data_IF_246779389524
#
_entry.id   IF_246779389524
#
_cell.length_a   1.000
_cell.length_b   1.000
_cell.length_c   1.000
_cell.angle_alpha   90.00
_cell.angle_beta   90.00
_cell.angle_gamma   90.00
#
_symmetry.space_group_name_H-M   'P 1'
#
loop_
_entity.id
_entity.type
_entity.pdbx_description
1 polymer ?
#
# COMPACT_ATOMS: atom_id res chain seq x y z
N UNK A 1 3.10 -32.88 6.11
CA UNK A 1 3.30 -31.79 4.62
C UNK A 1 2.06 -30.96 6.19
N UNK A 2 0.52 -31.54 6.59
CA UNK A 2 -0.37 -31.00 7.17
C UNK A 2 -0.45 -30.76 8.45
N UNK A 3 1.07 -31.40 9.33
CA UNK A 3 0.99 -31.18 11.01
C UNK A 3 1.45 -30.24 11.09
N UNK A 4 2.55 -29.58 10.20
CA UNK A 4 3.42 -28.82 10.43
C UNK A 4 2.20 -26.98 10.02
N UNK A 5 2.00 -27.23 8.70
CA UNK A 5 0.63 -26.00 8.53
C UNK A 5 -0.67 -25.94 9.79
N UNK A 6 -1.05 -26.59 10.45
CA UNK A 6 -1.80 -26.51 11.44
C UNK A 6 -1.08 -26.47 12.91
N UNK A 7 -0.32 -26.46 13.09
CA UNK A 7 0.84 -26.16 14.25
C UNK A 7 1.43 -24.54 13.99
N UNK A 8 1.75 -24.03 12.84
CA UNK A 8 1.71 -22.61 12.61
C UNK A 8 0.46 -21.69 12.98
N UNK A 9 -0.87 -21.98 12.06
CA UNK A 9 -2.14 -21.81 12.23
C UNK A 9 -2.46 -21.50 14.16
N UNK A 10 -1.99 -22.74 14.57
CA UNK A 10 -2.74 -22.55 16.16
C UNK A 10 -1.91 -22.20 17.22
N UNK A 11 -0.74 -21.18 16.45
CA UNK A 11 0.27 -20.21 16.77
C UNK A 11 -0.08 -18.98 16.42
N UNK A 12 -0.18 -19.21 15.38
CA UNK A 12 -1.19 -17.54 14.85
C UNK A 12 -2.63 -17.53 15.32
N UNK A 13 -2.88 -18.22 15.55
CA UNK A 13 -4.83 -17.83 16.63
C UNK A 13 -4.18 -17.18 17.99
N UNK A 14 -3.13 -17.70 18.58
CA UNK A 14 -2.27 -17.29 19.89
C UNK A 14 -1.85 -16.23 20.36
N UNK A 15 -0.90 -15.83 18.97
CA UNK A 15 -0.12 -14.82 18.99
C UNK A 15 -1.33 -13.40 18.19
N UNK A 16 -2.37 -13.40 17.35
CA UNK A 16 -3.03 -12.58 17.38
C UNK A 16 -4.05 -12.28 18.60
N UNK A 17 -4.35 -13.66 19.17
CA UNK A 17 -5.35 -12.87 20.54
C UNK A 17 -4.57 -12.09 21.48
N UNK A 18 -3.20 -12.56 21.68
CA UNK A 18 -2.11 -11.30 22.66
C UNK A 18 -2.16 -10.64 21.74
N UNK A 19 -2.08 -10.13 21.23
CA UNK A 19 -1.70 -9.03 20.34
C UNK A 19 -2.80 -7.88 20.15
N UNK A 20 -4.01 -8.27 19.89
CA UNK A 20 -5.61 -7.68 20.50
C UNK A 20 -5.64 -7.52 21.46
N UNK A 21 -5.08 -8.30 22.73
CA UNK A 21 -5.13 -7.97 24.20
C UNK A 21 -4.62 -6.49 24.53
N UNK A 22 -3.13 -6.70 24.11
CA UNK A 22 -2.19 -6.01 24.70
C UNK A 22 -2.58 -4.28 23.86
N UNK A 23 -3.14 -4.00 22.84
CA UNK A 23 -3.44 -3.21 22.34
C UNK A 23 -4.85 -2.04 23.16
N UNK A 24 -5.06 -2.85 23.76
CA UNK A 24 -6.16 -2.43 24.82
C UNK A 24 -6.11 -1.42 25.59
N UNK A 25 -4.34 -1.10 26.31
CA UNK A 25 -4.17 -0.47 27.51
C UNK A 25 -3.45 1.03 27.35
N UNK A 26 -2.94 1.23 26.20
CA UNK A 26 -2.32 2.67 26.23
C UNK A 26 -2.00 3.32 24.42
N UNK A 27 -2.71 4.20 24.21
CA UNK A 27 -2.74 4.24 22.57
C UNK A 27 -1.40 5.03 22.25
N UNK A 28 -0.85 5.64 22.90
CA UNK A 28 0.83 6.52 21.89
C UNK A 28 1.83 5.37 21.87
N UNK A 29 2.22 4.69 22.65
CA UNK A 29 3.23 3.27 23.24
C UNK A 29 2.50 1.79 22.00
N UNK A 30 1.27 1.83 21.95
CA UNK A 30 1.04 0.75 21.53
C UNK A 30 0.90 0.92 19.57
N UNK A 31 1.20 2.15 19.47
CA UNK A 31 1.08 2.25 17.84
C UNK A 31 2.56 1.98 17.30
N UNK A 32 3.32 2.30 18.16
CA UNK A 32 4.90 1.40 17.53
C UNK A 32 4.72 0.56 17.93
N UNK A 33 4.52 -0.32 19.26
CA UNK A 33 4.67 -1.81 19.24
C UNK A 33 4.37 -2.44 18.45
N UNK A 34 3.02 -2.05 18.28
CA UNK A 34 2.10 -3.27 17.90
C UNK A 34 2.44 -2.99 15.86
N UNK A 35 3.31 -1.98 15.80
CA UNK A 35 3.95 -1.95 14.17
C UNK A 35 4.96 -2.84 14.17
N UNK A 36 5.94 -2.68 15.18
CA UNK A 36 7.14 -3.61 14.87
C UNK A 36 6.78 -4.78 15.71
N UNK A 37 5.81 -5.38 16.18
CA UNK A 37 5.15 -6.51 16.53
C UNK A 37 4.29 -7.41 15.13
N UNK A 38 3.54 -6.74 14.67
CA UNK A 38 3.13 -6.93 13.07
C UNK A 38 3.79 -7.18 12.31
N UNK A 39 4.87 -5.71 11.40
CA UNK A 39 6.18 -6.48 11.00
C UNK A 39 6.78 -7.27 11.19
N UNK A 40 7.25 -7.89 12.20
CA UNK A 40 8.13 -9.07 12.60
C UNK A 40 7.27 -10.12 12.81
N UNK A 41 5.89 -10.27 13.16
CA UNK A 41 5.35 -11.82 13.07
C UNK A 41 5.11 -12.18 11.67
N UNK A 42 4.44 -10.71 10.79
CA UNK A 42 3.78 -11.03 9.38
C UNK A 42 5.41 -11.45 8.61
N UNK A 43 6.57 -10.62 9.12
CA UNK A 43 8.03 -10.95 7.92
C UNK A 43 7.95 -12.12 8.00
N UNK A 44 8.44 -12.38 9.54
CA UNK A 44 8.71 -14.18 9.57
C UNK A 44 8.38 -14.91 9.17
N UNK A 45 7.10 -14.97 9.38
CA UNK A 45 6.19 -16.40 8.83
C UNK A 45 5.42 -16.01 6.99
N UNK A 46 5.78 -14.73 7.09
CA UNK A 46 5.85 -14.43 5.16
C UNK A 46 6.90 -15.53 4.23
N UNK A 47 8.21 -15.19 4.87
CA UNK A 47 9.22 -15.86 3.97
C UNK A 47 9.49 -16.95 4.34
N UNK A 48 8.84 -17.34 5.44
CA UNK A 48 9.08 -18.80 5.81
C UNK A 48 7.93 -20.02 4.59
N UNK A 49 6.54 -18.86 4.62
CA UNK A 49 6.11 -19.79 3.50
C UNK A 49 6.52 -20.15 1.99
N UNK A 50 7.20 -19.35 1.24
CA UNK A 50 7.89 -19.20 0.26
C UNK A 50 9.07 -20.24 0.11
N UNK A 51 8.45 -21.70 -0.68
CA UNK A 51 9.84 -22.72 -0.28
C UNK A 51 10.94 -22.63 -1.55
N UNK A 52 10.44 -21.84 -2.82
CA UNK A 52 11.21 -21.68 -3.44
C UNK A 52 12.41 -20.68 -3.39
N UNK A 53 13.74 -21.29 -3.32
CA UNK A 53 14.88 -19.80 -2.74
C UNK A 53 14.75 -18.78 -4.17
N UNK A 54 14.51 -19.10 -5.41
CA UNK A 54 14.49 -17.87 -6.35
C UNK A 54 13.14 -16.80 -5.97
N UNK A 55 12.48 -17.11 -5.84
CA UNK A 55 11.27 -16.55 -5.76
C UNK A 55 10.94 -15.72 -4.20
N UNK A 56 11.61 -16.18 -3.42
CA UNK A 56 11.54 -15.91 -2.03
C UNK A 56 12.73 -14.68 -1.77
N UNK A 57 13.62 -14.64 -2.45
CA UNK A 57 14.92 -13.89 -2.38
C UNK A 57 14.25 -12.82 -3.19
N UNK A 58 14.04 -12.90 -4.49
CA UNK A 58 13.51 -11.89 -5.35
C UNK A 58 12.02 -10.99 -4.57
N UNK A 59 11.09 -11.74 -4.04
CA UNK A 59 10.09 -11.21 -3.14
C UNK A 59 10.87 -10.27 -1.65
N UNK A 60 12.25 -10.54 -1.29
CA UNK A 60 12.48 -9.95 -0.59
C UNK A 60 13.15 -8.79 -1.00
N UNK A 61 14.12 -8.41 -1.98
CA UNK A 61 14.57 -6.99 -2.81
C UNK A 61 12.71 -6.53 -3.26
N UNK A 62 11.97 -7.09 -3.41
CA UNK A 62 10.70 -6.37 -4.32
C UNK A 62 10.25 -6.02 -2.41
N UNK A 63 9.95 -5.88 -1.46
CA UNK A 63 9.31 -5.62 -0.45
C UNK A 63 9.97 -4.72 0.19
N UNK A 64 11.53 -4.75 -0.06
CA UNK A 64 12.63 -3.74 0.02
C UNK A 64 12.67 -2.32 -0.50
N UNK A 65 12.46 -2.64 -1.39
CA UNK A 65 12.26 -1.38 -2.03
C UNK A 65 10.81 -0.84 -1.99
N UNK A 66 9.42 -1.29 -1.84
CA UNK A 66 8.23 -1.01 -0.97
C UNK A 66 8.56 -0.27 0.03
N UNK A 67 9.44 -1.25 1.26
CA UNK A 67 9.33 -0.33 2.14
C UNK A 67 10.50 1.06 2.38
N UNK A 68 11.38 1.14 1.36
CA UNK A 68 12.26 2.60 1.03
C UNK A 68 11.54 3.40 0.29
N UNK A 69 10.49 2.99 -0.48
CA UNK A 69 9.32 3.58 -1.04
C UNK A 69 8.40 4.30 -0.51
N UNK A 70 7.92 3.48 0.25
CA UNK A 70 6.85 4.37 1.47
C UNK A 70 7.57 5.00 2.39
N UNK A 71 8.73 4.88 3.35
CA UNK A 71 9.47 6.02 3.71
C UNK A 71 9.92 6.96 2.79
N UNK A 72 10.64 7.30 1.96
CA UNK A 72 10.21 8.41 1.09
C UNK A 72 9.29 8.84 0.65
N UNK A 73 8.25 8.58 0.47
CA UNK A 73 6.49 8.55 0.60
C UNK A 73 6.43 9.66 2.09
N UNK A 74 6.68 8.98 2.69
CA UNK A 74 6.37 9.60 4.44
C UNK A 74 7.16 10.88 4.37
N UNK A 75 8.43 11.07 3.96
CA UNK A 75 9.23 12.16 3.96
C UNK A 75 9.18 12.59 3.18
N UNK A 76 8.25 12.87 2.06
CA UNK A 76 7.49 13.91 0.90
C UNK A 76 6.43 14.34 1.51
N UNK A 77 5.49 14.13 2.40
CA UNK A 77 4.31 14.06 3.02
C UNK A 77 4.72 15.06 4.06
N UNK A 78 6.01 14.68 4.99
CA UNK A 78 6.33 14.93 6.20
C UNK A 78 6.87 16.87 5.68
N UNK A 79 7.62 16.55 4.46
CA UNK A 79 8.40 17.77 3.78
C UNK A 79 7.14 18.86 3.99
N UNK A 80 6.26 18.20 2.68
CA UNK A 80 5.23 19.79 2.79
C UNK A 80 4.34 20.31 3.41
N UNK A 81 3.82 19.35 4.73
CA UNK A 81 3.50 20.14 5.83
C UNK A 81 4.36 21.02 6.63
N UNK A 82 5.52 21.26 6.35
CA UNK A 82 6.61 21.95 6.86
C UNK A 82 7.12 22.81 5.92
N UNK A 83 7.28 22.73 4.27
CA UNK A 83 7.41 24.11 3.35
C UNK A 83 6.42 24.70 3.35
N UNK A 84 5.54 24.66 2.47
CA UNK A 84 4.11 25.43 2.16
C UNK A 84 4.42 25.38 0.44
N UNK A 85 6.02 25.46 0.22
CA UNK A 85 6.88 25.79 -1.18
C UNK A 85 6.10 25.60 -2.08
N UNK A 86 5.09 24.57 -1.89
CA UNK A 86 4.81 23.88 -3.42
C UNK A 86 2.98 23.54 -3.11
N UNK A 87 1.91 24.28 -2.93
CA UNK A 87 0.89 24.82 -3.05
C UNK A 87 0.41 24.29 -5.27
N UNK A 88 1.27 24.19 -5.59
CA UNK A 88 1.56 23.47 -7.12
C UNK A 88 1.15 22.34 -6.95
N UNK A 89 0.44 22.01 -7.14
CA UNK A 89 -0.22 19.98 -6.74
C UNK A 89 0.45 19.80 -8.46
N UNK A 90 0.13 20.73 -9.24
CA UNK A 90 0.37 20.23 -10.74
C UNK A 90 1.49 19.86 -11.04
N UNK A 91 2.57 20.80 -10.74
CA UNK A 91 3.87 20.14 -11.05
C UNK A 91 4.78 19.00 -10.40
N UNK A 92 4.25 18.89 -9.00
CA UNK A 92 4.72 17.66 -8.15
C UNK A 92 3.91 16.30 -8.67
N UNK A 93 2.98 16.30 -9.55
CA UNK A 93 2.20 15.31 -10.20
C UNK A 93 2.67 15.23 -11.22
N UNK A 94 3.00 16.57 -12.18
CA UNK A 94 3.39 16.13 -13.50
C UNK A 94 4.96 15.69 -13.21
N UNK A 95 5.76 15.72 -12.23
CA UNK A 95 7.23 15.16 -12.01
C UNK A 95 7.02 13.81 -11.54
N UNK A 96 6.00 13.70 -10.59
CA UNK A 96 6.32 12.10 -10.21
C UNK A 96 5.78 11.16 -11.33
N UNK A 97 4.71 11.96 -12.44
CA UNK A 97 4.95 10.59 -13.44
C UNK A 97 5.75 10.85 -14.62
N UNK A 98 6.84 11.81 -14.59
CA UNK A 98 7.37 11.83 -15.69
C UNK A 98 8.50 11.17 -14.62
N UNK A 99 8.68 10.98 -13.70
CA UNK A 99 9.89 9.97 -12.78
C UNK A 99 9.77 8.56 -13.33
N UNK A 100 8.24 8.14 -13.22
CA UNK A 100 7.53 7.26 -13.62
C UNK A 100 7.71 6.44 -14.87
N UNK A 101 7.20 7.58 -15.98
CA UNK A 101 7.34 7.29 -16.96
C UNK A 101 9.18 6.80 -17.12
N UNK A 102 10.10 7.87 -16.59
CA UNK A 102 11.31 7.37 -16.68
C UNK A 102 12.04 6.05 -16.66
N UNK A 103 11.31 5.89 -15.13
CA UNK A 103 11.28 4.73 -14.61
C UNK A 103 11.32 3.00 -15.78
N UNK A 104 10.16 3.23 -16.46
CA UNK A 104 10.28 2.48 -17.66
C UNK A 104 10.62 1.98 -18.68
N UNK A 105 11.30 3.63 -19.01
CA UNK A 105 11.96 4.23 -20.48
C UNK A 105 13.07 3.32 -20.06
N UNK A 106 13.94 3.32 -18.88
CA UNK A 106 15.13 2.65 -18.63
C UNK A 106 15.38 1.04 -18.32
N UNK A 107 16.06 0.67 -19.09
CA UNK A 107 15.71 -0.55 -19.53
C UNK A 107 16.49 -1.43 -17.81
N UNK A 108 16.35 -2.61 -17.83
CA UNK A 108 16.51 -3.77 -17.32
C UNK A 108 18.06 -4.18 -17.59
N UNK A 109 19.40 -3.10 -16.91
CA UNK A 109 20.61 -3.99 -17.60
C UNK A 109 21.52 -4.02 -16.24
N UNK A 110 20.61 -4.43 -15.24
CA UNK A 110 21.70 -4.54 -14.28
C UNK A 110 22.85 -3.74 -13.38
N UNK A 111 23.86 -3.19 -14.55
CA UNK A 111 24.81 -1.51 -14.08
C UNK A 111 23.68 -0.71 -13.51
N UNK A 112 22.62 -0.52 -13.92
CA UNK A 112 21.58 0.80 -14.14
C UNK A 112 20.72 0.89 -13.06
N UNK A 113 21.02 -0.47 -11.88
CA UNK A 113 20.17 -0.51 -10.72
C UNK A 113 20.32 0.33 -10.09
N UNK A 114 21.15 1.40 -9.39
CA UNK A 114 21.40 2.09 -8.46
C UNK A 114 20.42 3.05 -9.12
N UNK A 115 20.67 3.72 -10.09
CA UNK A 115 20.05 4.66 -10.97
C UNK A 115 18.26 4.02 -10.77
N UNK A 116 18.21 3.46 -11.16
CA UNK A 116 16.61 3.50 -11.49
C UNK A 116 15.82 3.28 -9.79
N UNK A 117 16.64 2.76 -8.83
CA UNK A 117 16.01 2.73 -7.20
C UNK A 117 16.21 4.45 -7.21
N UNK A 118 17.17 4.66 -7.37
CA UNK A 118 17.48 6.59 -7.17
C UNK A 118 15.86 7.08 -7.85
N UNK A 119 15.04 6.90 -8.98
CA UNK A 119 14.60 7.08 -9.76
C UNK A 119 13.02 6.61 -8.95
N UNK A 120 13.10 5.43 -8.19
CA UNK A 120 11.77 5.08 -7.94
C UNK A 120 11.60 6.16 -6.48
N UNK A 121 12.96 5.97 -5.50
CA UNK A 121 12.28 6.82 -4.91
C UNK A 121 12.48 8.36 -4.60
N UNK A 122 12.81 9.07 -5.71
CA UNK A 122 12.44 10.22 -6.47
C UNK A 122 10.67 10.41 -6.47
N UNK A 123 10.51 9.19 -6.97
CA UNK A 123 9.10 9.10 -7.61
C UNK A 123 8.09 8.88 -6.77
N UNK A 124 8.94 8.09 -5.47
CA UNK A 124 7.96 8.07 -4.10
C UNK A 124 7.95 9.09 -3.35
N UNK A 125 8.73 10.31 -3.05
CA UNK A 125 9.24 10.94 -2.50
C UNK A 125 7.72 12.38 -3.04
N UNK A 126 7.69 11.95 -4.50
CA UNK A 126 7.36 13.10 -5.18
C UNK A 126 5.35 12.81 -5.06
N UNK A 127 5.03 11.39 -5.02
CA UNK A 127 4.23 10.90 -4.61
C UNK A 127 3.66 11.54 -3.69
N UNK A 128 4.64 11.15 -2.58
CA UNK A 128 4.05 11.55 -0.71
C UNK A 128 3.97 13.40 -0.79
N UNK A 129 4.74 14.15 -1.30
CA UNK A 129 4.36 15.27 -1.55
C UNK A 129 3.10 15.73 -2.25
N UNK A 130 2.67 15.03 -3.22
CA UNK A 130 1.85 15.54 -4.10
C UNK A 130 0.38 15.10 -3.23
N UNK A 131 0.57 14.02 -1.93
CA UNK A 131 -0.62 13.64 -1.05
C UNK A 131 -1.19 15.18 0.05
N UNK A 132 0.08 15.85 0.10
CA UNK A 132 0.10 17.51 1.05
C UNK A 132 -0.90 17.42 1.25
N UNK A 133 -2.24 18.26 0.30
CA UNK A 133 -3.40 18.86 0.47
C UNK A 133 -4.00 18.14 0.94
N UNK A 134 -4.26 16.51 0.79
CA UNK A 134 -5.22 15.75 1.56
C UNK A 134 -4.46 15.59 3.19
N UNK A 135 -2.76 15.67 3.19
CA UNK A 135 -2.13 15.43 4.68
C UNK A 135 -2.54 16.96 5.62
N UNK A 136 -3.17 17.84 4.83
CA UNK A 136 -3.29 19.11 5.57
C UNK A 136 -4.90 19.06 5.98
N UNK A 137 -5.99 18.65 5.26
CA UNK A 137 -6.81 18.40 5.55
C UNK A 137 -7.44 17.46 6.80
N UNK A 138 -6.51 16.23 6.63
CA UNK A 138 -6.21 15.40 8.01
C UNK A 138 -6.22 16.10 9.35
N UNK A 139 -4.51 16.86 8.89
CA UNK A 139 -4.14 17.53 10.42
C UNK A 139 -5.38 18.14 10.81
N UNK A 140 -5.84 18.89 10.08
CA UNK A 140 -6.67 19.99 10.58
C UNK A 140 -8.10 19.20 11.32
N UNK A 141 -8.65 18.11 10.91
CA UNK A 141 -9.32 17.24 11.45
C UNK A 141 -8.69 16.29 13.03
N UNK A 142 -7.80 15.53 12.85
CA UNK A 142 -6.88 14.91 13.70
C UNK A 142 -5.84 14.66 13.35
N UNK A 143 -4.14 15.00 13.28
CA UNK A 143 -3.14 13.84 13.12
C UNK A 143 -2.98 12.65 13.66
N UNK A 144 -3.37 12.24 14.34
CA UNK A 144 -3.52 11.11 14.65
C UNK A 144 -3.98 9.70 13.79
N UNK A 145 -5.11 10.23 12.92
CA UNK A 145 -5.59 9.66 11.74
C UNK A 145 -4.90 8.84 10.70
N UNK A 146 -3.86 9.94 10.81
CA UNK A 146 -2.67 9.25 9.85
C UNK A 146 -1.88 7.95 10.22
N UNK A 147 -1.30 8.12 11.44
CA UNK A 147 -0.63 7.01 11.97
C UNK A 147 -1.54 5.52 11.99
N UNK A 148 -3.38 5.56 12.42
CA UNK A 148 -4.21 4.84 12.11
C UNK A 148 -4.26 3.88 10.77
N UNK A 149 -4.33 5.50 9.91
CA UNK A 149 -4.77 4.85 8.60
C UNK A 149 -3.38 4.12 8.28
N UNK A 150 -2.23 4.62 8.36
CA UNK A 150 -1.13 3.66 8.09
C UNK A 150 -1.03 2.61 8.55
N UNK A 151 -1.08 2.59 9.83
CA UNK A 151 -1.32 1.00 10.33
C UNK A 151 -2.07 0.21 9.71
N UNK A 152 -3.67 0.73 9.56
CA UNK A 152 -4.36 -0.38 8.49
C UNK A 152 -3.95 -0.58 7.45
N UNK A 153 -3.61 0.09 6.93
CA UNK A 153 -2.86 -0.26 5.48
C UNK A 153 -1.77 -1.04 5.37
N UNK A 154 -0.78 -1.13 6.14
CA UNK A 154 -0.02 -2.14 6.34
C UNK A 154 -0.44 -3.65 7.06
N UNK A 155 -1.57 -3.40 7.74
CA UNK A 155 -2.43 -4.54 8.12
C UNK A 155 -3.27 -5.52 7.04
N UNK A 156 -3.79 -4.63 6.27
CA UNK A 156 -4.69 -4.69 4.93
C UNK A 156 -3.76 -5.29 4.10
N UNK A 157 -2.81 -4.54 3.19
CA UNK A 157 -1.68 -5.28 2.50
C UNK A 157 -1.03 -6.40 3.06
N UNK A 158 -0.35 -6.65 4.15
CA UNK A 158 0.57 -8.01 4.37
C UNK A 158 -0.65 -9.15 4.65
N UNK A 159 -2.25 -8.54 5.33
CA UNK A 159 -2.53 -9.66 5.27
C UNK A 159 -3.33 -10.23 3.61
N UNK A 160 -3.25 -9.57 2.68
CA UNK A 160 -3.75 -9.98 1.72
C UNK A 160 -2.71 -10.18 0.68
N UNK A 161 -1.61 -9.65 0.74
CA UNK A 161 -0.41 -10.45 0.54
C UNK A 161 -0.18 -11.92 0.72
N UNK A 162 -0.36 -11.81 2.00
CA UNK A 162 0.05 -13.22 2.78
C UNK A 162 -1.08 -14.21 2.39
N UNK A 163 -2.06 -14.01 1.97
CA UNK A 163 -3.42 -14.42 1.45
C UNK A 163 -2.89 -15.25 -0.28
N UNK A 164 -2.24 -14.30 -1.10
CA UNK A 164 -1.76 -14.36 -2.04
C UNK A 164 -0.68 -15.49 -2.00
N UNK A 165 0.44 -15.57 -1.24
CA UNK A 165 1.19 -16.86 -0.82
C UNK A 165 0.59 -18.13 -0.41
N UNK A 166 -0.23 -17.74 0.02
CA UNK A 166 -1.02 -19.22 0.49
C UNK A 166 -1.77 -19.97 -0.82
N UNK A 167 -2.08 -19.04 -1.60
CA UNK A 167 -3.41 -19.58 -2.48
C UNK A 167 -2.36 -20.28 -3.52
N UNK A 168 -2.91 -21.27 -4.04
CA UNK A 168 -2.37 -22.13 -5.26
C UNK A 168 -2.07 -21.19 -6.82
N UNK A 169 -1.24 -21.49 -7.13
CA UNK A 169 -0.60 -20.77 -7.96
C UNK A 169 -1.79 -20.70 -9.28
N UNK A 170 -1.78 -19.35 -9.85
CA UNK A 170 -2.82 -19.19 -11.17
C UNK A 170 -3.70 -18.46 -10.81
N UNK A 171 -4.55 -18.94 -9.45
CA UNK A 171 -6.15 -18.86 -9.82
C UNK A 171 -6.40 -17.46 -9.48
N UNK A 172 -5.78 -16.23 -8.97
CA UNK A 172 -6.02 -14.86 -9.32
C UNK A 172 -6.06 -14.02 -10.55
N UNK A 173 -4.81 -15.05 -11.23
CA UNK A 173 -3.89 -14.22 -12.52
C UNK A 173 -5.65 -13.72 -13.50
N UNK A 174 -6.29 -14.77 -13.92
CA UNK A 174 -7.24 -14.71 -14.54
C UNK A 174 -8.46 -13.80 -13.83
N UNK A 175 -8.34 -13.33 -13.03
CA UNK A 175 -9.23 -12.31 -12.54
C UNK A 175 -8.62 -10.81 -12.73
N UNK A 176 -7.10 -10.84 -12.97
CA UNK A 176 -6.97 -9.73 -13.57
C UNK A 176 -7.53 -8.50 -14.58
N UNK A 177 -7.93 -9.15 -15.62
CA UNK A 177 -9.15 -8.85 -16.88
C UNK A 177 -10.33 -7.89 -15.97
N UNK A 178 -10.65 -8.62 -14.90
CA UNK A 178 -11.83 -8.32 -14.45
C UNK A 178 -11.04 -6.90 -13.26
N UNK A 179 -10.51 -6.89 -12.98
CA UNK A 179 -10.07 -5.99 -11.92
C UNK A 179 -9.47 -4.80 -12.73
N UNK A 180 -9.11 -5.12 -13.72
CA UNK A 180 -8.89 -3.70 -14.56
C UNK A 180 -10.21 -2.79 -15.23
N UNK A 181 -10.80 -3.70 -15.91
CA UNK A 181 -12.32 -3.29 -15.83
C UNK A 181 -13.13 -3.02 -15.14
N UNK A 182 -13.04 -2.92 -14.21
CA UNK A 182 -13.57 -2.54 -12.64
C UNK A 182 -12.96 -1.29 -12.55
N UNK A 183 -11.54 -1.05 -12.32
CA UNK A 183 -10.45 0.19 -12.26
C UNK A 183 -10.80 1.19 -13.45
N UNK A 184 -11.48 0.47 -14.64
CA UNK A 184 -11.44 1.36 -15.56
C UNK A 184 -13.06 2.05 -15.66
N UNK A 185 -14.12 1.17 -14.97
CA UNK A 185 -15.31 1.75 -15.13
C UNK A 185 -15.09 2.92 -13.95
N UNK A 186 -14.19 2.35 -12.99
CA UNK A 186 -13.81 3.72 -11.57
C UNK A 186 -12.99 5.32 -12.07
N UNK A 187 -12.30 5.25 -13.17
CA UNK A 187 -12.20 5.59 -13.52
C UNK A 187 -12.75 6.70 -13.99
N UNK A 188 -13.88 5.79 -14.71
CA UNK A 188 -14.96 6.98 -15.39
C UNK A 188 -15.88 7.00 -14.49
N UNK A 189 -16.21 6.92 -13.40
CA UNK A 189 -16.80 7.12 -12.45
C UNK A 189 -16.14 8.39 -12.02
N UNK A 190 -15.19 8.66 -11.90
CA UNK A 190 -14.29 9.67 -10.88
C UNK A 190 -14.09 10.98 -11.79
N UNK A 191 -13.77 10.57 -13.09
CA UNK A 191 -14.33 11.66 -14.53
C UNK A 191 -15.85 11.88 -14.37
N UNK A 192 -16.77 11.57 -14.10
CA UNK A 192 -18.13 11.73 -14.11
C UNK A 192 -18.47 12.78 -13.10
N UNK A 193 -17.91 12.44 -11.82
CA UNK A 193 -18.18 13.04 -10.59
C UNK A 193 -17.45 14.13 -10.62
N UNK A 194 -16.52 14.66 -11.24
CA UNK A 194 -15.66 16.19 -11.52
C UNK A 194 -16.55 16.71 -12.07
N UNK A 195 -17.67 16.54 -13.63
CA UNK A 195 -18.92 17.56 -13.59
C UNK A 195 -20.03 17.64 -12.76
N UNK A 196 -20.24 16.34 -11.84
CA UNK A 196 -21.69 16.02 -11.38
C UNK A 196 -21.45 16.61 -10.05
N UNK A 197 -20.30 16.65 -9.35
CA UNK A 197 -19.93 16.99 -7.78
C UNK A 197 -20.84 15.87 -6.57
N UNK A 198 -21.22 14.44 -7.41
CA UNK A 198 -22.45 13.82 -6.65
C UNK A 198 -21.79 13.46 -5.23
N UNK A 199 -22.01 13.84 -3.93
CA UNK A 199 -21.62 13.00 -2.90
C UNK A 199 -21.69 11.54 -2.91
N UNK A 200 -22.60 11.16 -3.25
CA UNK A 200 -23.07 9.23 -3.43
C UNK A 200 -22.21 8.78 -4.62
N UNK A 201 -21.85 9.69 -5.68
CA UNK A 201 -20.95 8.66 -6.35
C UNK A 201 -19.37 8.74 -5.74
N UNK A 202 -18.68 9.94 -5.11
CA UNK A 202 -17.56 9.99 -4.50
C UNK A 202 -17.04 8.99 -3.53
N UNK A 203 -18.78 8.61 -2.53
CA UNK A 203 -18.45 7.45 -1.56
C UNK A 203 -18.53 6.15 -2.15
N UNK A 204 -19.02 6.44 -2.50
CA UNK A 204 -19.40 4.49 -3.71
C UNK A 204 -17.85 4.31 -4.36
N UNK A 205 -16.86 5.33 -5.22
CA UNK A 205 -16.10 5.08 -5.33
C UNK A 205 -14.95 4.85 -4.49
N UNK A 206 -14.95 5.65 -3.09
CA UNK A 206 -13.80 5.90 -2.02
C UNK A 206 -14.08 4.38 -1.32
N UNK A 207 -15.10 3.51 -0.92
CA UNK A 207 -15.41 2.55 -0.65
C UNK A 207 -14.88 1.20 -1.38
N UNK A 208 -15.39 1.21 -2.47
CA UNK A 208 -15.51 -0.08 -3.50
C UNK A 208 -13.99 0.34 -4.40
N UNK A 209 -13.29 1.39 -4.13
CA UNK A 209 -11.80 1.98 -4.43
C UNK A 209 -11.09 0.91 -3.22
N UNK A 210 -11.13 0.80 -2.16
CA UNK A 210 -10.60 0.07 -1.13
C UNK A 210 -10.73 -1.40 -1.68
N UNK A 211 -11.67 -1.72 -1.43
CA UNK A 211 -11.95 -2.90 -1.82
C UNK A 211 -11.28 -3.89 -3.02
N UNK A 212 -11.37 -2.84 -4.35
CA UNK A 212 -10.76 -3.18 -5.23
C UNK A 212 -8.99 -3.35 -5.18
N UNK A 213 -8.34 -2.20 -4.65
CA UNK A 213 -7.16 -2.42 -4.48
C UNK A 213 -6.53 -3.34 -3.71
N UNK A 214 -7.49 -3.40 -2.79
CA UNK A 214 -6.91 -4.99 -2.10
C UNK A 214 -7.18 -6.00 -2.63
N UNK A 215 -7.64 -6.08 -3.93
CA UNK A 215 -7.85 -7.15 -4.73
C UNK A 215 -6.51 -6.76 -5.87
N UNK A 216 -6.15 -5.66 -6.32
CA UNK A 216 -4.81 -5.43 -6.79
C UNK A 216 -3.50 -5.91 -5.88
N UNK A 217 -3.59 -5.95 -4.65
CA UNK A 217 -2.58 -6.15 -3.45
C UNK A 217 -2.25 -8.06 -3.96
N UNK A 218 -3.74 -8.37 -3.88
CA UNK A 218 -3.51 -10.17 -4.37
C UNK A 218 -2.81 -10.41 -5.61
N UNK A 219 -3.38 -9.38 -6.74
CA UNK A 219 -3.24 -10.14 -7.79
C UNK A 219 -1.85 -9.88 -8.51
N UNK A 220 -1.18 -9.06 -7.71
CA UNK A 220 -0.33 -8.26 -8.27
C UNK A 220 1.16 -9.08 -7.47
N UNK A 221 0.92 -9.54 -6.11
CA UNK A 221 1.22 -10.19 -5.49
C UNK A 221 1.90 -11.92 -6.09
N UNK A 222 0.71 -12.25 -6.55
CA UNK A 222 0.56 -13.52 -7.41
C UNK A 222 1.26 -13.26 -8.67
N UNK A 223 1.23 -12.06 -9.24
CA UNK A 223 1.82 -12.13 -10.65
C UNK A 223 3.31 -11.72 -10.73
N UNK A 224 3.89 -11.11 -9.72
CA UNK A 224 5.03 -10.98 -9.51
C UNK A 224 5.70 -12.35 -9.21
N UNK A 225 5.22 -13.78 -8.63
CA UNK A 225 5.70 -14.89 -7.98
C UNK A 225 5.61 -15.34 -9.57
N UNK A 226 4.86 -15.16 -10.20
CA UNK A 226 4.41 -15.94 -11.63
C UNK A 226 5.68 -15.35 -12.45
N UNK A 227 5.65 -13.84 -12.69
CA UNK A 227 6.66 -13.48 -13.49
C UNK A 227 8.26 -14.14 -13.16
N UNK A 228 8.47 -13.96 -11.89
CA UNK A 228 9.55 -14.51 -10.94
C UNK A 228 9.83 -16.18 -12.12
N UNK A 229 8.73 -16.59 -11.91
CA UNK A 229 9.24 -18.15 -12.07
C UNK A 229 9.27 -17.89 -13.71
N UNK A 230 8.80 -17.30 -14.79
CA UNK A 230 8.42 -17.24 -15.98
C UNK A 230 10.41 -15.86 -16.33
N UNK A 231 11.09 -16.20 -15.20
CA UNK A 231 12.48 -15.74 -15.37
C UNK A 231 12.93 -14.10 -15.10
N UNK A 232 11.62 -13.74 -14.92
CA UNK A 232 11.54 -12.25 -14.84
C UNK A 232 12.68 -12.02 -13.27
N UNK A 233 13.61 -10.70 -13.36
CA UNK A 233 14.17 -10.15 -12.63
C UNK A 233 14.29 -9.35 -12.11
N UNK A 234 13.19 -8.43 -12.90
CA UNK A 234 13.10 -6.98 -12.63
C UNK A 234 12.13 -6.53 -10.81
N UNK A 235 12.84 -6.49 -10.33
CA UNK A 235 11.92 -6.37 -8.34
C UNK A 235 11.67 -5.25 -8.04
N UNK A 236 12.53 -3.73 -9.09
CA UNK A 236 11.83 -2.49 -9.15
C UNK A 236 10.74 -2.09 -9.71
N UNK A 237 10.61 -2.50 -10.92
CA UNK A 237 9.10 -2.55 -11.69
C UNK A 237 7.96 -2.98 -10.81
N UNK A 238 8.17 -4.41 -9.94
CA UNK A 238 7.56 -4.94 -9.42
C UNK A 238 6.76 -4.39 -7.79
N UNK A 239 8.00 -3.83 -7.74
CA UNK A 239 7.72 -2.69 -6.07
C UNK A 239 7.47 -1.61 -6.61
N UNK A 240 7.10 -1.01 -7.62
CA UNK A 240 5.91 -0.23 -8.23
C UNK A 240 4.50 -0.24 -8.15
N UNK A 241 4.25 -1.21 -8.62
CA UNK A 241 2.95 -1.63 -8.82
C UNK A 241 2.53 -2.08 -7.28
N UNK A 242 3.42 -2.57 -6.62
CA UNK A 242 3.05 -2.92 -4.72
C UNK A 242 2.55 -1.75 -4.24
N UNK A 243 3.53 -0.71 -4.92
CA UNK A 243 3.49 1.05 -4.13
C UNK A 243 2.35 1.72 -4.14
N UNK A 244 2.16 1.73 -5.79
CA UNK A 244 0.77 2.34 -5.95
C UNK A 244 -0.84 1.74 -5.21
N UNK A 245 -0.41 0.23 -5.21
CA UNK A 245 -1.51 -0.41 -4.75
C UNK A 245 -1.80 0.26 -3.00
N UNK A 246 -0.28 0.37 -2.81
CA UNK A 246 -0.47 0.56 -0.84
C UNK A 246 -0.92 2.33 -0.61
N UNK A 247 -0.33 3.16 -1.73
CA UNK A 247 -0.63 4.25 -1.58
C UNK A 247 -1.88 4.43 -1.90
N UNK A 248 -2.82 3.76 -2.96
CA UNK A 248 -3.85 4.34 -3.39
C UNK A 248 -5.05 3.04 -2.39
N UNK A 249 -4.50 2.36 -0.83
CA UNK A 249 -5.21 2.02 -0.10
C UNK A 249 -5.42 2.98 1.09
N UNK A 250 -3.68 3.38 1.61
CA UNK A 250 -3.54 4.40 2.45
C UNK A 250 -4.79 5.84 1.98
N UNK A 251 -4.40 6.32 0.77
CA UNK A 251 -5.28 7.67 0.87
C UNK A 251 -6.51 7.35 0.75
N UNK A 252 -7.46 6.18 0.86
CA UNK A 252 -8.16 6.62 1.02
C UNK A 252 -9.22 5.41 2.09
N UNK A 253 -7.99 5.08 3.00
CA UNK A 253 -8.51 4.90 4.31
C UNK A 253 -8.06 6.11 4.81
N UNK A 254 -7.66 6.98 5.13
CA UNK A 254 -7.45 8.18 5.30
C UNK A 254 -8.60 9.06 5.21
N UNK A 255 -8.72 9.44 3.84
CA UNK A 255 -10.47 10.08 3.73
C UNK A 255 -11.52 9.44 4.74
N UNK A 256 -11.61 8.03 4.88
CA UNK A 256 -12.95 7.47 5.66
C UNK A 256 -12.59 7.61 6.72
N UNK A 257 -11.33 7.77 7.42
CA UNK A 257 -11.18 7.81 8.55
C UNK A 257 -11.54 9.10 9.32
N UNK A 258 -11.01 10.22 8.52
CA UNK A 258 -11.46 11.51 8.32
C UNK A 258 -12.79 12.17 8.52
N UNK A 259 -13.49 11.64 7.32
CA UNK A 259 -15.05 11.42 7.36
C UNK A 259 -15.58 10.94 8.76
N UNK A 260 -15.13 9.73 9.49
CA UNK A 260 -15.80 9.16 10.22
C UNK A 260 -15.74 9.90 11.76
N UNK A 261 -14.19 10.73 11.79
CA UNK A 261 -13.91 11.24 13.17
C UNK A 261 -14.51 13.26 13.08
N UNK A 262 -14.99 13.35 11.57
CA UNK A 262 -15.67 14.70 11.53
C UNK A 262 -16.97 14.73 11.85
N UNK A 263 -18.14 13.14 11.65
CA UNK A 263 -19.25 13.38 11.83
C UNK A 263 -19.51 13.07 13.12
N UNK A 264 -18.33 12.31 13.68
CA UNK A 264 -18.02 12.24 15.11
C UNK A 264 -18.10 13.52 15.90
N UNK A 265 -17.03 14.84 16.19
CA UNK A 265 -17.36 15.64 16.38
C UNK A 265 -18.63 16.56 16.12
N UNK A 266 -19.19 16.69 15.01
CA UNK A 266 -20.76 16.72 14.74
C UNK A 266 -21.45 16.69 15.44
N UNK A 267 -21.69 14.94 16.06
CA UNK A 267 -22.77 14.74 16.81
C UNK A 267 -22.85 15.26 18.28
N UNK A 268 -21.35 15.73 18.75
CA UNK A 268 -20.92 16.01 20.04
C UNK A 268 -21.01 17.24 20.43
N UNK A 269 -21.20 17.93 19.53
CA UNK A 269 -21.61 20.04 19.73
C UNK A 269 -23.00 19.81 19.20
#
# INVERSE_FOLDING_TARGET
SDTIRRKGLARLRIRIQDCTKTAAYNKECTNVLLMKCFIECACIHYFALVREKPVRDHLKNVYSCLAISTLAAAAGGYVHLFTEILQGNFLTTLLSLGLLVALFAVPDNGKNQHVRLAILVGFAFTTGLGMGPLLDIVVSVDPSIISTAFLATCAVFTCFSLSALYTDHCRWIYIGGTLMSILSIMSLFSLVNLFMGSFFLFQTNLYLGVVLFCGFVLYDTQLIIEKRKRGERDYIRHSVDLFLDFISIFRRLLIILTQKESSRREKRN
#
